data_IF_323704225790
#
_entry.id   IF_323704225790
#
_cell.length_a   1.000
_cell.length_b   1.000
_cell.length_c   1.000
_cell.angle_alpha   90.00
_cell.angle_beta   90.00
_cell.angle_gamma   90.00
#
_symmetry.space_group_name_H-M   'P 1'
#
loop_
_entity.id
_entity.type
_entity.pdbx_description
1 polymer ?
#
# COMPACT_ATOMS: atom_id res chain seq x y z
N UNK A 1 -48.21 69.22 -45.05
CA UNK A 1 -48.77 68.44 -44.55
C UNK A 1 -47.32 67.47 -43.56
N UNK A 2 -48.06 67.04 -42.42
CA UNK A 2 -46.98 66.36 -41.45
C UNK A 2 -47.07 65.11 -41.36
N UNK A 3 -45.94 64.45 -41.51
CA UNK A 3 -45.38 63.21 -41.61
C UNK A 3 -45.86 62.67 -40.45
N UNK A 4 -46.76 61.49 -40.39
CA UNK A 4 -46.98 60.64 -38.92
C UNK A 4 -46.01 60.01 -38.94
N UNK A 5 -45.75 60.08 -37.68
CA UNK A 5 -44.40 59.28 -37.30
C UNK A 5 -45.07 57.98 -36.14
N UNK A 6 -44.87 56.92 -36.20
CA UNK A 6 -45.36 55.74 -35.50
C UNK A 6 -43.72 55.68 -34.23
N UNK A 7 -44.43 55.18 -32.79
CA UNK A 7 -43.37 55.07 -31.42
C UNK A 7 -42.56 54.10 -32.17
N UNK A 8 -41.50 53.50 -31.89
CA UNK A 8 -40.25 52.74 -32.22
C UNK A 8 -39.53 52.45 -30.62
N UNK A 9 -39.51 51.15 -30.57
CA UNK A 9 -38.44 50.63 -28.90
C UNK A 9 -37.22 51.27 -29.07
N UNK A 10 -37.01 51.16 -28.21
CA UNK A 10 -35.19 51.19 -27.80
C UNK A 10 -34.85 50.02 -27.92
N UNK A 11 -33.15 49.94 -28.02
CA UNK A 11 -32.52 48.56 -27.13
C UNK A 11 -32.76 47.98 -26.07
N UNK A 12 -32.62 46.86 -25.55
CA UNK A 12 -32.94 46.21 -24.57
C UNK A 12 -32.05 46.70 -23.60
N UNK A 13 -32.36 47.25 -22.23
CA UNK A 13 -31.35 46.97 -21.37
C UNK A 13 -31.74 46.14 -20.56
N UNK A 14 -30.44 45.23 -20.41
CA UNK A 14 -30.96 43.90 -19.15
C UNK A 14 -29.95 44.39 -17.91
N UNK A 15 -30.71 43.67 -16.99
CA UNK A 15 -29.86 44.00 -15.58
C UNK A 15 -29.03 42.85 -14.97
N UNK A 16 -28.69 42.25 -13.77
CA UNK A 16 -28.07 41.41 -13.21
C UNK A 16 -28.45 39.91 -13.42
N UNK A 17 -28.25 39.02 -13.62
CA UNK A 17 -28.58 37.69 -13.95
C UNK A 17 -28.78 37.06 -12.12
N UNK A 18 -29.52 36.83 -11.44
CA UNK A 18 -29.94 36.22 -10.15
C UNK A 18 -29.33 35.00 -9.89
N UNK A 19 -28.79 34.38 -10.65
CA UNK A 19 -28.30 33.05 -10.40
C UNK A 19 -27.54 32.72 -9.12
N UNK A 20 -27.84 32.43 -8.05
CA UNK A 20 -26.93 32.40 -6.28
C UNK A 20 -25.88 31.31 -6.66
N UNK A 21 -26.15 30.71 -7.85
CA UNK A 21 -24.73 29.51 -8.33
C UNK A 21 -24.35 29.44 -9.39
N UNK A 22 -23.34 28.83 -9.81
CA UNK A 22 -22.95 28.12 -10.88
C UNK A 22 -24.32 27.34 -11.63
N UNK A 23 -25.08 28.14 -12.74
CA UNK A 23 -26.26 27.77 -13.13
C UNK A 23 -27.29 28.56 -13.69
N UNK A 24 -28.67 28.47 -13.98
CA UNK A 24 -29.44 28.87 -14.88
C UNK A 24 -30.44 29.72 -13.62
N UNK A 25 -30.26 31.34 -14.01
CA UNK A 25 -31.63 32.32 -13.33
C UNK A 25 -32.29 32.85 -13.86
N UNK A 26 -32.48 34.01 -13.84
CA UNK A 26 -33.48 35.09 -14.63
C UNK A 26 -32.97 36.34 -14.55
N UNK A 27 -32.74 37.00 -15.28
CA UNK A 27 -32.60 38.65 -15.35
C UNK A 27 -33.91 39.69 -15.95
N UNK A 28 -34.28 40.66 -15.32
CA UNK A 28 -35.03 41.54 -15.99
C UNK A 28 -34.45 42.47 -17.51
N UNK A 29 -35.11 42.80 -18.09
CA UNK A 29 -34.74 43.27 -19.12
C UNK A 29 -35.56 44.29 -19.79
N UNK A 30 -36.06 46.26 -20.19
CA UNK A 30 -36.58 46.65 -20.16
C UNK A 30 -36.29 47.63 -21.13
N UNK A 31 -36.90 48.15 -21.89
CA UNK A 31 -37.05 48.80 -23.23
C UNK A 31 -37.80 50.26 -23.43
N UNK A 32 -37.86 51.25 -24.08
CA UNK A 32 -38.55 52.54 -24.03
C UNK A 32 -39.16 52.79 -25.25
N UNK A 33 -40.14 53.29 -25.43
CA UNK A 33 -40.72 53.97 -26.71
C UNK A 33 -40.38 54.99 -27.17
N UNK A 34 -38.89 55.27 -27.52
CA UNK A 34 -38.36 56.65 -27.97
C UNK A 34 -37.57 56.25 -29.04
N UNK A 35 -38.02 55.38 -29.90
CA UNK A 35 -36.39 55.34 -30.66
C UNK A 35 -37.50 54.85 -32.08
N UNK A 36 -37.86 55.88 -33.08
CA UNK A 36 -38.41 57.23 -32.42
C UNK A 36 -39.22 57.40 -31.68
N UNK A 37 -40.11 58.57 -31.47
CA UNK A 37 -41.06 59.52 -30.10
C UNK A 37 -42.18 59.46 -31.48
N UNK A 38 -43.30 59.07 -31.18
CA UNK A 38 -44.52 58.72 -31.78
C UNK A 38 -44.91 60.59 -31.95
N UNK A 39 -45.19 60.82 -33.29
CA UNK A 39 -45.58 62.39 -33.67
C UNK A 39 -46.50 62.39 -34.82
N UNK A 40 -47.41 63.26 -34.56
CA UNK A 40 -48.55 64.04 -35.78
C UNK A 40 -49.50 62.71 -35.34
N UNK A 41 -50.18 62.14 -34.62
CA UNK A 41 -50.72 60.96 -34.05
C UNK A 41 -50.90 59.66 -34.91
N UNK A 42 -49.23 59.60 -34.78
CA UNK A 42 -48.83 58.13 -34.77
C UNK A 42 -48.79 57.25 -33.32
N UNK A 43 -48.97 56.16 -33.91
CA UNK A 43 -49.03 54.76 -33.09
C UNK A 43 -48.19 54.57 -32.03
N UNK A 44 -48.58 54.41 -30.57
CA UNK A 44 -47.68 53.98 -29.75
C UNK A 44 -47.22 52.53 -29.96
N UNK A 45 -46.29 52.29 -29.11
CA UNK A 45 -45.05 50.30 -29.44
C UNK A 45 -46.17 50.13 -29.00
N UNK A 46 -46.23 48.65 -30.13
CA UNK A 46 -46.43 47.40 -29.51
C UNK A 46 -45.68 46.27 -28.62
N UNK A 47 -46.29 46.01 -27.57
CA UNK A 47 -45.66 44.86 -26.95
C UNK A 47 -44.85 45.18 -25.30
N UNK A 48 -44.49 44.35 -24.54
CA UNK A 48 -44.42 44.86 -23.21
C UNK A 48 -42.67 45.71 -23.40
N UNK A 49 -43.15 46.04 -22.37
CA UNK A 49 -42.10 47.35 -21.79
C UNK A 49 -41.27 46.53 -21.92
N UNK A 50 -41.06 45.99 -20.36
CA UNK A 50 -40.23 44.87 -19.38
C UNK A 50 -40.40 42.85 -19.79
N UNK A 51 -39.51 42.93 -19.70
CA UNK A 51 -39.32 41.26 -19.79
C UNK A 51 -38.63 40.19 -18.60
N UNK A 52 -38.90 39.24 -17.89
CA UNK A 52 -38.04 38.30 -17.66
C UNK A 52 -37.47 36.77 -18.51
N UNK A 53 -35.90 37.00 -18.95
CA UNK A 53 -35.39 36.22 -19.28
C UNK A 53 -34.59 35.17 -18.74
N UNK A 54 -33.98 34.12 -19.59
CA UNK A 54 -33.53 33.25 -18.50
C UNK A 54 -32.36 33.50 -18.59
N UNK A 55 -31.29 33.46 -17.84
CA UNK A 55 -29.97 33.47 -18.00
C UNK A 55 -28.58 32.91 -17.46
N UNK A 56 -27.78 32.36 -17.71
CA UNK A 56 -26.70 31.53 -17.32
C UNK A 56 -25.60 32.13 -16.88
N UNK A 57 -25.29 31.56 -15.93
CA UNK A 57 -23.63 32.72 -15.35
C UNK A 57 -23.03 31.75 -15.35
N UNK A 58 -21.89 32.07 -15.81
CA UNK A 58 -20.52 31.58 -17.05
C UNK A 58 -19.65 31.94 -15.88
N UNK A 59 -19.40 32.06 -14.67
CA UNK A 59 -18.23 32.52 -13.40
C UNK A 59 -17.82 30.94 -12.85
N UNK A 60 -18.18 30.03 -13.36
CA UNK A 60 -18.26 28.45 -13.28
C UNK A 60 -16.59 28.49 -13.90
N UNK A 61 -15.89 29.26 -14.26
CA UNK A 61 -14.86 28.65 -14.95
C UNK A 61 -13.85 29.03 -14.10
N UNK A 62 -13.90 27.96 -12.75
CA UNK A 62 -12.24 28.21 -11.94
C UNK A 62 -12.96 26.57 -10.95
N UNK A 63 -14.03 25.82 -11.03
CA UNK A 63 -13.55 24.42 -10.52
C UNK A 63 -14.14 23.02 -11.26
N UNK A 64 -13.97 23.22 -12.64
CA UNK A 64 -14.23 21.90 -13.49
C UNK A 64 -13.44 21.93 -14.80
N UNK A 65 -12.51 22.44 -14.50
CA UNK A 65 -11.51 22.27 -16.16
C UNK A 65 -10.04 22.18 -15.94
N UNK A 66 -9.59 21.01 -14.70
CA UNK A 66 -8.56 21.10 -14.26
C UNK A 66 -8.10 19.95 -13.10
N UNK A 67 -8.68 19.23 -13.32
CA UNK A 67 -7.94 17.76 -12.23
C UNK A 67 -6.77 17.75 -12.55
N UNK A 68 -5.80 18.84 -12.27
CA UNK A 68 -5.18 19.17 -12.46
C UNK A 68 -3.82 18.08 -12.32
N UNK A 69 -2.11 18.80 -13.55
CA UNK A 69 -1.28 17.72 -13.32
C UNK A 69 -1.09 17.20 -11.91
N UNK A 70 -1.45 17.76 -11.18
CA UNK A 70 -1.21 17.58 -9.59
C UNK A 70 -2.19 15.94 -9.08
N UNK A 71 -3.30 15.92 -9.58
CA UNK A 71 -3.93 14.87 -9.27
C UNK A 71 -3.21 13.19 -9.91
N UNK A 72 -2.56 13.73 -11.09
CA UNK A 72 -1.85 12.37 -11.80
C UNK A 72 -0.71 12.62 -11.00
N UNK A 73 -0.07 14.17 -11.11
CA UNK A 73 1.26 13.47 -10.07
C UNK A 73 1.44 12.78 -8.78
N UNK A 74 0.29 12.88 -7.92
CA UNK A 74 0.12 12.42 -6.80
C UNK A 74 0.20 10.63 -6.75
N UNK A 75 -0.83 10.15 -8.09
CA UNK A 75 -1.01 8.64 -8.35
C UNK A 75 0.43 8.00 -8.75
N UNK A 76 1.35 8.57 -9.58
CA UNK A 76 2.67 7.80 -9.89
C UNK A 76 3.61 8.46 -8.94
N UNK A 77 3.51 9.30 -8.62
CA UNK A 77 3.95 10.24 -7.26
C UNK A 77 3.83 8.25 -5.76
N UNK A 78 2.76 8.06 -5.43
CA UNK A 78 2.17 7.03 -4.68
C UNK A 78 2.74 5.76 -5.48
N UNK A 79 2.54 5.64 -6.63
CA UNK A 79 2.75 4.25 -7.43
C UNK A 79 4.35 3.94 -7.36
N UNK A 80 5.29 4.80 -7.33
CA UNK A 80 6.67 5.18 -7.48
C UNK A 80 7.35 4.79 -6.25
N UNK A 81 6.54 4.85 -5.11
CA UNK A 81 6.72 5.28 -3.27
C UNK A 81 6.48 3.49 -2.91
N UNK A 82 5.52 3.25 -3.71
CA UNK A 82 4.85 1.91 -3.04
C UNK A 82 5.80 0.99 -3.84
N UNK A 83 6.22 1.26 -5.07
CA UNK A 83 7.28 0.11 -5.56
C UNK A 83 8.90 0.17 -4.72
N UNK A 84 8.85 1.29 -4.53
CA UNK A 84 10.31 1.40 -3.72
C UNK A 84 10.21 0.75 -2.34
N UNK A 85 9.13 0.45 -1.65
CA UNK A 85 8.92 0.00 0.02
C UNK A 85 8.72 -1.45 -0.55
N UNK A 86 7.97 -1.83 -1.85
CA UNK A 86 8.35 -3.30 -1.87
C UNK A 86 9.27 -3.53 -2.84
N UNK A 87 10.18 -2.73 -2.71
CA UNK A 87 11.87 -3.33 -3.66
C UNK A 87 12.55 -3.62 -1.95
N UNK A 88 12.88 -2.58 -1.06
CA UNK A 88 13.25 -2.56 0.13
C UNK A 88 13.15 -3.34 0.85
N UNK A 89 11.63 -3.83 0.98
CA UNK A 89 10.91 -4.86 1.73
C UNK A 89 11.77 -6.57 0.96
N UNK A 90 11.38 -6.51 -0.24
CA UNK A 90 11.93 -8.25 -1.11
C UNK A 90 13.36 -7.85 -0.69
N UNK A 91 14.35 -6.81 -0.35
CA UNK A 91 16.05 -6.40 -0.46
C UNK A 91 15.84 -7.02 1.18
N UNK A 92 15.34 -6.37 2.08
CA UNK A 92 15.36 -7.16 3.39
C UNK A 92 14.94 -7.94 3.77
N UNK A 93 13.69 -8.34 3.29
CA UNK A 93 13.38 -9.99 3.22
C UNK A 93 14.74 -10.73 2.47
N UNK A 94 15.17 -10.71 1.24
CA UNK A 94 16.28 -11.82 0.98
C UNK A 94 17.73 -11.33 1.76
N UNK A 95 17.83 -9.89 2.32
CA UNK A 95 18.87 -9.88 3.22
C UNK A 95 18.50 -10.79 4.47
N UNK A 96 17.74 -10.84 5.11
CA UNK A 96 17.56 -11.22 6.10
C UNK A 96 17.05 -13.04 6.28
N UNK A 97 16.63 -13.57 4.81
CA UNK A 97 16.24 -14.71 4.46
C UNK A 97 18.12 -15.23 4.28
N UNK A 98 19.08 -14.28 3.39
CA UNK A 98 20.44 -14.91 3.51
C UNK A 98 20.75 -15.69 4.79
N UNK A 99 20.67 -14.30 5.84
CA UNK A 99 21.21 -14.20 7.06
C UNK A 99 21.10 -15.27 8.01
N UNK A 100 19.56 -15.65 7.64
CA UNK A 100 18.56 -17.16 8.29
C UNK A 100 19.47 -18.37 7.90
N UNK A 101 19.82 -18.23 6.30
CA UNK A 101 20.31 -19.68 6.00
C UNK A 101 21.92 -19.62 6.52
N UNK A 102 22.52 -18.84 6.53
CA UNK A 102 24.00 -18.68 7.03
C UNK A 102 24.13 -19.05 8.53
N UNK A 103 23.30 -18.32 9.60
CA UNK A 103 23.02 -19.03 10.52
C UNK A 103 22.42 -20.34 10.69
N UNK A 104 21.71 -21.35 10.07
CA UNK A 104 21.06 -22.41 9.75
C UNK A 104 22.33 -23.73 9.30
N UNK A 105 22.81 -23.07 8.34
CA UNK A 105 23.58 -23.75 7.94
C UNK A 105 25.16 -24.04 9.22
N UNK A 106 25.58 -22.82 9.61
CA UNK A 106 26.39 -22.42 10.72
C UNK A 106 25.92 -23.83 11.64
N UNK A 107 24.70 -23.78 12.17
CA UNK A 107 23.74 -24.30 13.11
C UNK A 107 24.03 -26.19 12.93
N UNK A 108 23.58 -26.24 11.69
CA UNK A 108 23.91 -27.65 11.40
C UNK A 108 24.95 -28.58 11.00
N UNK A 109 25.80 -27.69 10.51
CA UNK A 109 27.41 -28.36 10.88
C UNK A 109 27.33 -28.40 12.12
N UNK A 110 27.34 -27.38 12.99
CA UNK A 110 27.85 -28.03 14.32
C UNK A 110 27.19 -28.96 15.27
N UNK A 111 25.78 -28.97 14.92
CA UNK A 111 24.97 -30.34 15.72
C UNK A 111 26.15 -31.20 14.70
N UNK A 112 26.20 -31.17 13.54
CA UNK A 112 26.40 -32.56 12.80
C UNK A 112 28.11 -32.92 13.53
N UNK A 113 28.86 -32.06 13.60
CA UNK A 113 30.22 -31.83 14.58
C UNK A 113 29.87 -33.06 16.24
N UNK A 114 29.09 -32.12 17.01
CA UNK A 114 28.87 -32.44 17.89
C UNK A 114 28.12 -34.06 17.85
N UNK A 115 27.08 -34.70 17.12
CA UNK A 115 26.90 -35.82 16.99
C UNK A 115 27.75 -37.06 16.79
N UNK A 116 28.81 -36.61 15.64
CA UNK A 116 29.97 -37.28 15.44
C UNK A 116 31.09 -37.54 16.54
N UNK A 117 31.32 -36.61 17.08
CA UNK A 117 32.23 -36.37 18.27
C UNK A 117 31.31 -37.19 19.70
N UNK A 118 30.43 -37.01 20.22
CA UNK A 118 29.83 -37.48 21.24
C UNK A 118 29.91 -39.33 20.72
N UNK A 119 29.17 -39.63 19.42
CA UNK A 119 29.17 -41.13 18.69
C UNK A 119 30.25 -41.77 19.11
N UNK A 120 31.55 -41.02 18.76
CA UNK A 120 33.00 -42.07 19.13
C UNK A 120 33.32 -41.64 20.39
N UNK A 121 33.07 -40.61 21.56
CA UNK A 121 33.35 -41.04 22.49
C UNK A 121 32.33 -41.99 23.80
N UNK A 122 31.13 -42.23 23.33
CA UNK A 122 30.36 -43.19 23.67
C UNK A 122 30.88 -44.62 23.01
N UNK A 123 31.57 -44.26 22.19
CA UNK A 123 31.78 -45.93 21.33
C UNK A 123 33.27 -46.37 22.25
N UNK A 124 34.23 -45.26 22.00
CA UNK A 124 35.29 -45.38 22.75
C UNK A 124 35.11 -45.88 24.67
N UNK A 125 34.06 -45.38 24.49
CA UNK A 125 34.01 -45.77 26.73
C UNK A 125 33.29 -46.51 26.60
N UNK A 126 32.54 -47.51 25.67
CA UNK A 126 31.93 -48.70 25.43
C UNK A 126 32.98 -49.77 25.67
N UNK A 127 33.93 -49.25 24.47
CA UNK A 127 34.80 -50.51 24.44
C UNK A 127 35.73 -50.63 25.39
N UNK A 128 36.47 -49.57 26.05
CA UNK A 128 37.01 -49.78 26.96
C UNK A 128 36.39 -50.07 28.34
N UNK A 129 35.47 -50.06 28.30
CA UNK A 129 34.64 -50.77 29.75
C UNK A 129 34.61 -52.33 29.63
N UNK A 130 34.37 -52.77 27.92
CA UNK A 130 34.15 -54.19 28.06
C UNK A 130 35.50 -54.37 28.01
N UNK A 131 36.67 -54.05 27.42
CA UNK A 131 38.05 -54.50 27.45
C UNK A 131 38.48 -54.35 29.06
N UNK A 132 37.96 -53.74 29.96
CA UNK A 132 38.89 -53.61 31.40
C UNK A 132 37.59 -55.26 32.40
N UNK A 133 36.69 -54.91 32.09
CA UNK A 133 35.92 -56.30 32.19
C UNK A 133 36.16 -57.81 31.48
N UNK A 134 36.88 -57.33 30.73
CA UNK A 134 37.17 -59.20 29.88
C UNK A 134 38.67 -59.10 30.93
N UNK A 135 39.50 -58.26 30.81
CA UNK A 135 40.32 -58.13 31.79
C UNK A 135 40.40 -58.67 33.29
N UNK A 136 39.82 -58.44 33.76
CA UNK A 136 39.24 -58.85 35.33
C UNK A 136 38.74 -60.25 35.35
N UNK A 137 37.82 -60.79 34.28
CA UNK A 137 37.12 -61.83 34.30
C UNK A 137 38.40 -63.02 34.19
N UNK A 138 39.35 -62.66 33.04
CA UNK A 138 40.92 -63.62 32.79
C UNK A 138 41.37 -63.65 34.15
N UNK A 139 41.73 -61.90 34.68
CA UNK A 139 42.54 -62.87 35.62
C UNK A 139 41.78 -63.34 37.03
N UNK A 140 40.36 -63.33 36.97
CA UNK A 140 39.75 -63.91 38.27
C UNK A 140 39.77 -65.53 37.61
N UNK A 141 39.88 -66.07 36.72
CA UNK A 141 39.34 -67.30 36.01
C UNK A 141 41.21 -68.26 36.20
N UNK A 142 42.32 -67.39 36.22
CA UNK A 142 43.60 -67.97 36.36
C UNK A 142 44.23 -68.05 37.87
N UNK A 143 43.77 -67.27 38.60
CA UNK A 143 43.94 -67.16 40.37
C UNK A 143 42.93 -68.36 41.02
N UNK A 144 42.05 -68.19 40.58
CA UNK A 144 41.21 -69.65 40.93
C UNK A 144 41.44 -70.66 40.40
N UNK A 145 41.97 -70.99 39.08
CA UNK A 145 42.64 -72.50 39.14
C UNK A 145 43.66 -72.75 39.74
N UNK A 146 44.57 -71.62 40.38
CA UNK A 146 46.03 -71.71 41.33
C UNK A 146 45.30 -72.50 42.87
N UNK A 147 44.18 -71.60 42.99
CA UNK A 147 43.99 -71.71 44.22
C UNK A 147 43.29 -72.80 44.58
N UNK A 148 42.39 -72.94 43.65
CA UNK A 148 41.93 -74.37 43.35
C UNK A 148 42.62 -75.97 43.46
N UNK A 149 43.40 -75.63 42.61
CA UNK A 149 45.00 -76.71 42.63
C UNK A 149 45.57 -76.89 43.83
N UNK A 150 45.73 -75.83 44.75
CA UNK A 150 46.21 -75.60 45.93
C UNK A 150 45.65 -76.06 46.74
N UNK A 151 44.10 -75.78 46.99
CA UNK A 151 43.16 -76.32 47.82
C UNK A 151 42.95 -78.14 47.62
N UNK A 152 42.83 -78.42 46.34
CA UNK A 152 42.73 -80.59 46.06
C UNK A 152 44.18 -80.39 46.75
N UNK A 153 45.48 -79.98 46.41
CA UNK A 153 46.27 -80.31 47.29
C UNK A 153 46.36 -80.78 48.44
N UNK A 154 45.86 -80.26 49.19
CA UNK A 154 45.56 -79.82 50.95
C UNK A 154 44.61 -81.23 51.62
N UNK A 155 43.81 -81.28 50.67
CA UNK A 155 42.37 -82.47 51.00
C UNK A 155 43.07 -83.93 50.65
N UNK A 156 43.89 -83.88 49.89
CA UNK A 156 43.97 -85.33 49.46
C UNK A 156 45.22 -85.98 50.12
N UNK A 157 45.46 -85.43 51.05
CA UNK A 157 46.69 -85.90 52.36
C UNK A 157 46.67 -86.17 53.49
#
# INVERSE_FOLDING_TARGET
MFLIVNGGWSSWTSGACNATSCGTGQKSRSRYCNNPLKANGGADCQGEKDELIACVRSECAEQQSGNTPLVVGTVIGILVIVILILILVIYAKRRWYKSKKETDYNITDMTKVKSHVYGKIHVNHAYQNEQQSAEVEVFITENVSETFVDILKREMK
#
